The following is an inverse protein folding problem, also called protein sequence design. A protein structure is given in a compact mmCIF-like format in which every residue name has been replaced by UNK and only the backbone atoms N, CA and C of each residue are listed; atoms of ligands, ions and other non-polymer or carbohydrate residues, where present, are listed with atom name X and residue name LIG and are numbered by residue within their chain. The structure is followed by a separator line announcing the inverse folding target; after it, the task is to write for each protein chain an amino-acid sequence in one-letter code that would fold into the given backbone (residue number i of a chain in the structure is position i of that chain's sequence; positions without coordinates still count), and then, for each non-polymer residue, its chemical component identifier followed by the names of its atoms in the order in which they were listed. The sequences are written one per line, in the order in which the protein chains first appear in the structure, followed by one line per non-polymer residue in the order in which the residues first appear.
data_IF_467258280380
#
_entry.id   IF_467258280380
#
_cell.length_a   1.000
_cell.length_b   1.000
_cell.length_c   1.000
_cell.angle_alpha   90.00
_cell.angle_beta   90.00
_cell.angle_gamma   90.00
#
_symmetry.space_group_name_H-M   'P 1'
#
loop_
_entity.id
_entity.type
_entity.pdbx_description
1 polymer ?
#
# COMPACT_ATOMS: atom_id res chain seq x y z
N UNK A 1 4.77 -24.49 3.09
CA UNK A 1 3.51 -23.68 2.74
C UNK A 1 3.84 -21.89 3.48
N UNK A 2 3.30 -21.27 3.06
CA UNK A 2 3.00 -20.26 2.76
C UNK A 2 1.91 -20.22 4.24
N UNK A 3 2.08 -19.64 5.38
CA UNK A 3 1.08 -19.19 6.30
C UNK A 3 0.37 -18.86 6.21
N UNK A 4 -1.31 -19.50 5.93
CA UNK A 4 -2.72 -19.48 6.03
C UNK A 4 -3.05 -18.33 7.28
N UNK A 5 -2.19 -18.30 8.86
CA UNK A 5 -3.27 -17.55 9.77
C UNK A 5 -1.74 -17.01 10.27
N UNK A 6 -2.21 -15.88 11.47
CA UNK A 6 -0.89 -15.37 12.27
C UNK A 6 -0.46 -15.99 12.91
N UNK A 7 -1.41 -16.95 13.75
CA UNK A 7 -0.53 -17.69 14.43
C UNK A 7 0.56 -18.96 13.76
N UNK A 8 0.65 -19.46 12.68
CA UNK A 8 1.28 -20.05 12.07
C UNK A 8 2.65 -19.51 11.39
N UNK A 9 2.26 -17.86 11.02
CA UNK A 9 2.88 -17.27 10.64
C UNK A 9 4.16 -16.95 11.85
N UNK A 10 3.93 -16.00 12.76
CA UNK A 10 4.51 -16.01 14.17
C UNK A 10 5.37 -17.19 14.91
N UNK A 11 4.69 -18.01 14.52
CA UNK A 11 5.45 -19.45 15.30
C UNK A 11 6.43 -19.96 14.38
N UNK A 12 6.24 -20.03 13.24
CA UNK A 12 7.45 -19.97 12.01
C UNK A 12 8.67 -18.84 12.23
N UNK A 13 8.67 -17.83 13.34
CA UNK A 13 9.71 -16.76 13.64
C UNK A 13 10.49 -17.13 14.66
N UNK A 14 12.00 -16.56 14.58
CA UNK A 14 12.71 -16.62 15.87
C UNK A 14 12.13 -16.27 17.41
N UNK A 15 12.47 -16.69 18.24
CA UNK A 15 11.83 -15.58 19.42
C UNK A 15 11.93 -14.51 19.10
N UNK A 16 13.13 -14.01 19.48
CA UNK A 16 13.05 -12.37 19.66
C UNK A 16 12.25 -11.87 18.71
N UNK A 17 12.28 -12.14 17.13
CA UNK A 17 11.64 -11.99 16.09
C UNK A 17 9.89 -11.94 16.48
N UNK A 18 9.40 -13.03 16.52
CA UNK A 18 8.32 -13.07 16.98
C UNK A 18 7.81 -12.25 18.59
N UNK A 19 8.71 -12.18 19.41
CA UNK A 19 8.20 -11.09 20.49
C UNK A 19 7.99 -9.51 20.15
N UNK A 20 9.07 -9.29 19.08
CA UNK A 20 9.24 -7.96 18.50
C UNK A 20 7.57 -8.01 17.62
N UNK A 21 7.38 -8.60 16.36
CA UNK A 21 5.98 -8.74 16.10
C UNK A 21 5.01 -8.97 16.41
N UNK A 22 4.99 -9.68 18.05
CA UNK A 22 3.36 -9.41 18.80
C UNK A 22 4.01 -8.22 19.65
N UNK A 23 4.60 -7.82 19.98
CA UNK A 23 4.79 -6.24 20.43
C UNK A 23 4.15 -5.25 19.88
N UNK A 24 4.62 -5.02 18.20
CA UNK A 24 3.85 -4.26 17.56
C UNK A 24 2.83 -4.12 17.24
N UNK A 25 2.20 -6.17 16.85
CA UNK A 25 0.66 -6.15 16.45
C UNK A 25 0.07 -5.63 17.58
N UNK A 26 0.49 -5.49 18.86
CA UNK A 26 -0.70 -5.47 20.36
C UNK A 26 -0.53 -3.98 19.81
N UNK A 27 0.23 -3.52 19.96
CA UNK A 27 0.49 -1.65 19.49
C UNK A 27 -0.85 -1.26 18.62
N UNK A 28 -0.65 -2.12 17.26
CA UNK A 28 -1.29 -1.85 16.04
C UNK A 28 -3.11 -2.23 16.57
N UNK A 29 -3.17 -3.41 17.22
CA UNK A 29 -4.69 -3.46 17.57
C UNK A 29 -5.34 -2.49 18.74
N UNK A 30 -4.36 -2.13 19.36
CA UNK A 30 -5.05 -1.08 20.10
C UNK A 30 -5.67 0.38 19.99
N UNK A 31 -4.36 0.38 18.70
CA UNK A 31 -4.53 1.94 18.25
C UNK A 31 -5.95 1.98 17.39
N UNK A 32 -6.07 0.53 16.50
CA UNK A 32 -6.93 0.76 15.19
C UNK A 32 -8.38 1.74 15.58
N UNK A 33 -9.01 2.02 15.24
CA UNK A 33 -10.26 2.10 14.94
C UNK A 33 -11.33 0.95 14.73
N UNK A 34 -12.62 0.78 14.96
CA UNK A 34 -13.51 -0.34 15.00
C UNK A 34 -13.66 -0.51 13.21
N UNK A 35 -13.49 -2.16 12.94
CA UNK A 35 -14.10 -2.21 11.59
C UNK A 35 -13.34 -2.86 10.63
N UNK A 36 -11.80 -2.99 11.00
CA UNK A 36 -10.55 -3.24 10.29
C UNK A 36 -10.56 -4.98 10.84
N UNK A 37 -10.49 -6.28 10.09
CA UNK A 37 -9.72 -7.29 10.56
C UNK A 37 -8.32 -7.47 10.49
N UNK A 38 -7.75 -8.34 11.13
CA UNK A 38 -6.45 -9.15 10.80
C UNK A 38 -6.73 -10.24 10.48
N UNK A 39 -5.22 -10.56 9.42
CA UNK A 39 -5.53 -11.42 8.79
C UNK A 39 -4.13 -11.74 8.10
N UNK A 40 -3.54 -12.82 6.94
CA UNK A 40 -2.63 -12.73 6.70
C UNK A 40 -3.22 -12.40 4.90
N UNK A 41 -2.32 -11.64 4.47
CA UNK A 41 -2.26 -10.99 3.36
C UNK A 41 -1.03 -10.91 2.48
N UNK A 42 -0.34 -11.01 1.21
CA UNK A 42 0.87 -10.83 0.90
C UNK A 42 1.93 -11.80 1.30
N UNK A 43 1.45 -12.75 2.50
CA UNK A 43 2.30 -13.57 3.11
C UNK A 43 2.81 -12.69 4.48
N UNK A 44 2.11 -11.75 4.65
CA UNK A 44 2.43 -11.08 5.98
C UNK A 44 1.13 -11.12 6.87
N UNK A 45 1.28 -10.64 7.88
CA UNK A 45 0.30 -10.11 9.08
C UNK A 45 -0.30 -9.04 8.24
N UNK A 46 -1.52 -8.83 8.09
CA UNK A 46 -2.56 -7.23 7.71
C UNK A 46 -3.50 -7.06 8.37
N UNK A 47 -3.41 -5.92 8.22
CA UNK A 47 -5.16 -4.87 8.70
C UNK A 47 -5.71 -4.47 7.59
N UNK A 48 -7.02 -4.92 7.29
CA UNK A 48 -7.31 -4.33 6.15
C UNK A 48 -9.28 -4.48 6.67
N UNK A 49 -9.38 -3.59 5.77
CA UNK A 49 -11.25 -3.51 5.49
C UNK A 49 -11.69 -4.21 4.91
N UNK A 50 -12.34 -4.80 4.97
CA UNK A 50 -13.48 -5.98 4.98
C UNK A 50 -14.05 -5.92 3.02
N UNK A 51 -13.98 -6.56 2.41
CA UNK A 51 -14.72 -6.51 1.06
C UNK A 51 -16.55 -6.39 1.55
N UNK A 52 -16.97 -6.80 2.57
CA UNK A 52 -18.49 -6.48 2.94
C UNK A 52 -18.54 -4.76 3.01
N UNK A 53 -17.33 -4.21 3.83
CA UNK A 53 -17.62 -2.76 3.50
C UNK A 53 -16.87 -2.07 2.62
N UNK A 54 -15.59 -2.40 1.86
CA UNK A 54 -15.61 -2.08 0.55
C UNK A 54 -15.57 -3.27 -0.72
N UNK A 55 -16.51 -3.53 -1.18
CA UNK A 55 -16.16 -4.31 -2.27
C UNK A 55 -15.59 -4.04 -3.27
N UNK A 56 -15.32 -2.65 -3.68
CA UNK A 56 -14.48 -2.77 -4.54
C UNK A 56 -12.76 -3.17 -4.57
N UNK A 57 -12.65 -3.58 -3.30
CA UNK A 57 -11.14 -4.17 -3.11
C UNK A 57 -9.36 -3.66 -2.94
N UNK A 58 -8.80 -3.62 -3.17
CA UNK A 58 -7.48 -3.26 -2.88
C UNK A 58 -6.84 -3.46 -4.64
N UNK A 59 -6.77 -1.95 -5.16
CA UNK A 59 -6.01 -2.01 -6.41
C UNK A 59 -7.45 -2.26 -7.88
N UNK A 60 -8.67 -2.65 -6.95
CA UNK A 60 -9.95 -2.79 -8.12
C UNK A 60 -10.10 -4.18 -7.70
N UNK A 61 -9.16 -5.23 -6.90
CA UNK A 61 -9.87 -6.75 -7.06
C UNK A 61 -10.46 -7.01 -6.26
N UNK A 62 -11.95 -7.66 -6.30
CA UNK A 62 -12.89 -7.72 -5.74
C UNK A 62 -12.89 -8.27 -4.31
N UNK A 63 -11.50 -9.64 -5.00
CA UNK A 63 -11.50 -10.82 -3.99
C UNK A 63 -9.97 -10.53 -3.03
N UNK A 64 -9.63 -9.07 -2.87
CA UNK A 64 -8.81 -8.77 -2.04
C UNK A 64 -8.82 -7.60 -1.32
N UNK A 65 -9.40 -8.17 0.04
CA UNK A 65 -9.62 -7.17 1.12
C UNK A 65 -8.75 -5.58 0.90
N UNK A 66 -9.57 -4.52 1.28
CA UNK A 66 -8.72 -3.01 1.04
C UNK A 66 -7.77 -2.79 2.34
N UNK A 67 -6.27 -3.65 2.07
CA UNK A 67 -4.99 -3.14 3.39
C UNK A 67 -5.32 -2.19 3.81
N UNK A 68 -4.87 -2.11 4.49
CA UNK A 68 -4.56 -0.33 5.48
C UNK A 68 -2.97 -0.20 6.13
N UNK A 69 -2.53 -1.84 6.19
CA UNK A 69 -1.15 -2.02 6.93
C UNK A 69 -0.61 -3.46 7.22
N UNK A 70 0.88 -3.37 6.78
CA UNK A 70 1.61 -4.83 7.02
C UNK A 70 2.32 -5.17 7.61
N UNK A 71 2.61 -5.77 8.33
CA UNK A 71 3.86 -6.21 9.65
C UNK A 71 4.51 -7.35 8.83
N UNK A 72 5.50 -7.50 8.07
CA UNK A 72 6.52 -8.30 7.80
C UNK A 72 7.48 -9.04 8.22
N UNK A 73 8.31 -9.77 8.83
CA UNK A 73 10.06 -10.79 9.06
C UNK A 73 10.51 -10.39 7.79
N UNK A 74 11.51 -9.93 7.68
CA UNK A 74 12.55 -9.69 5.87
C UNK A 74 13.85 -10.82 7.09
N UNK A 75 14.49 -11.27 5.97
CA UNK A 75 15.88 -11.78 6.28
C UNK A 75 16.23 -11.01 7.27
N UNK A 76 16.66 -9.58 6.68
CA UNK A 76 17.63 -8.58 7.97
C UNK A 76 16.68 -7.38 8.82
N UNK A 77 15.60 -7.80 8.48
CA UNK A 77 15.02 -6.54 8.96
C UNK A 77 13.45 -6.67 9.70
N UNK A 78 12.92 -6.09 10.07
CA UNK A 78 11.03 -6.27 10.10
C UNK A 78 10.93 -4.95 9.32
N UNK A 79 9.17 -5.00 8.91
CA UNK A 79 9.07 -3.97 8.17
C UNK A 79 7.14 -3.75 8.32
N UNK A 80 7.05 -2.30 8.37
CA UNK A 80 5.75 -2.00 8.30
C UNK A 80 5.20 -1.24 6.65
N UNK A 81 4.85 -2.03 6.42
CA UNK A 81 3.91 -1.80 5.05
C UNK A 81 3.14 -0.72 5.24
N UNK A 82 2.77 0.76 4.76
CA UNK A 82 2.20 1.74 5.50
C UNK A 82 1.23 2.36 4.16
N UNK A 83 0.57 1.09 3.46
CA UNK A 83 -0.63 1.68 2.72
C UNK A 83 -1.55 2.71 3.10
N UNK A 84 -2.20 2.78 4.28
CA UNK A 84 -2.43 4.07 4.45
C UNK A 84 -2.23 4.98 4.22
N UNK A 85 -0.81 5.58 3.77
CA UNK A 85 -0.53 6.82 3.33
C UNK A 85 -0.99 6.98 1.70
N UNK A 86 -1.50 5.87 1.18
CA UNK A 86 -1.92 5.88 -0.27
C UNK A 86 -3.02 7.20 -0.20
N UNK A 87 -3.12 8.09 -1.14
CA UNK A 87 -3.99 9.02 -0.81
C UNK A 87 -4.44 10.11 -0.03
N UNK A 88 -3.46 9.75 1.14
CA UNK A 88 -3.34 10.86 2.19
C UNK A 88 -2.20 11.29 2.76
N UNK A 89 -1.68 12.36 1.39
CA UNK A 89 -0.59 13.09 1.87
C UNK A 89 -0.27 13.99 3.28
N UNK A 90 -1.07 14.84 3.61
CA UNK A 90 -1.69 15.29 4.85
C UNK A 90 -1.07 14.18 5.87
N UNK A 91 -1.53 13.03 6.16
CA UNK A 91 -0.81 11.59 7.40
C UNK A 91 0.21 11.57 7.19
N UNK A 92 0.92 11.59 5.92
CA UNK A 92 2.27 11.23 5.93
C UNK A 92 2.88 12.62 6.20
N UNK A 93 2.71 13.42 6.54
CA UNK A 93 3.58 14.50 6.89
C UNK A 93 3.37 14.77 8.31
N UNK A 94 2.20 14.71 8.63
CA UNK A 94 2.34 14.49 9.89
C UNK A 94 3.15 13.28 10.81
N UNK A 95 3.28 11.90 10.20
CA UNK A 95 3.57 10.87 10.40
C UNK A 95 5.39 11.26 10.45
N UNK A 96 5.40 11.79 9.11
CA UNK A 96 6.78 12.30 9.46
C UNK A 96 7.76 13.34 10.01
N UNK A 97 6.57 14.82 10.71
CA UNK A 97 7.19 15.37 11.70
C UNK A 97 7.20 14.56 13.10
N UNK A 98 5.78 13.72 13.04
CA UNK A 98 5.67 13.33 14.88
C UNK A 98 6.90 12.21 14.98
N UNK A 99 7.72 11.39 13.96
CA UNK A 99 8.51 10.53 13.81
C UNK A 99 9.76 11.14 14.01
N UNK A 100 10.05 12.11 13.63
CA UNK A 100 11.39 13.05 13.82
C UNK A 100 11.44 13.65 15.25
N UNK A 101 10.31 14.10 15.47
CA UNK A 101 10.16 14.30 17.04
C UNK A 101 10.67 12.96 18.23
N UNK A 102 10.04 11.85 17.86
CA UNK A 102 10.66 11.07 18.64
C UNK A 102 11.98 10.40 18.78
N UNK A 103 12.92 11.18 17.78
CA UNK A 103 14.22 10.87 18.13
C UNK A 103 14.87 9.69 17.89
N UNK A 104 14.02 9.04 17.37
CA UNK A 104 14.21 7.57 16.15
C UNK A 104 14.40 7.71 14.77
N UNK A 105 15.80 7.52 14.20
CA UNK A 105 15.96 7.14 12.95
C UNK A 105 14.78 6.13 11.92
N UNK A 106 13.92 7.71 11.11
CA UNK A 106 13.33 7.05 10.19
C UNK A 106 13.83 6.47 9.00
N UNK A 107 13.77 5.46 8.97
CA UNK A 107 14.45 4.51 7.59
C UNK A 107 12.72 3.54 6.96
N UNK A 108 12.23 4.79 6.14
CA UNK A 108 11.65 4.51 5.62
C UNK A 108 11.43 4.54 4.00
N UNK A 109 11.18 3.97 2.79
CA UNK A 109 10.68 4.29 1.66
C UNK A 109 9.90 3.85 1.06
N UNK A 110 9.07 5.13 0.16
CA UNK A 110 7.70 4.56 -0.22
C UNK A 110 6.52 4.07 0.69
N UNK A 111 6.40 4.33 1.76
CA UNK A 111 5.61 3.84 2.59
C UNK A 111 6.24 2.22 3.16
N UNK A 112 7.28 1.89 3.04
CA UNK A 112 7.45 0.90 4.04
C UNK A 112 8.88 1.52 4.92
N UNK A 113 8.05 1.29 6.10
CA UNK A 113 8.79 1.19 7.45
C UNK A 113 9.93 0.42 7.88
N UNK A 114 11.43 0.56 8.06
CA UNK A 114 11.94 -0.75 8.60
C UNK A 114 12.51 -0.03 9.75
N UNK A 115 12.47 -1.39 10.65
CA UNK A 115 13.56 -1.88 12.09
C UNK A 115 14.19 -2.71 12.03
N UNK A 116 14.95 -2.82 12.83
CA UNK A 116 15.78 -4.61 13.58
C UNK A 116 14.97 -4.36 14.43
N UNK A 117 15.15 -3.98 15.54
CA UNK A 117 15.05 -4.03 16.94
C UNK A 117 13.31 -3.39 17.58
N UNK A 118 12.52 -3.31 18.31
CA UNK A 118 11.53 -2.74 18.74
C UNK A 118 11.78 -1.59 19.04
N UNK A 119 12.91 -1.14 20.11
CA UNK A 119 13.30 0.15 20.29
C UNK A 119 13.71 1.48 19.09
N UNK A 120 13.98 0.63 17.94
CA UNK A 120 13.66 1.46 16.85
C UNK A 120 13.12 2.35 16.36
N UNK A 121 11.61 1.46 16.33
CA UNK A 121 10.28 1.90 16.06
C UNK A 121 9.61 2.45 16.78
N UNK A 122 9.22 3.99 16.43
CA UNK A 122 8.52 4.95 17.24
C UNK A 122 6.95 4.04 16.74
N UNK A 123 6.85 3.33 17.75
CA UNK A 123 5.30 2.59 17.89
C UNK A 123 4.34 3.39 18.28
N UNK A 124 3.98 4.41 19.10
CA UNK A 124 3.36 5.50 19.56
C UNK A 124 3.04 6.41 18.24
N UNK A 125 3.93 6.69 17.25
CA UNK A 125 3.97 7.67 16.51
C UNK A 125 2.85 6.45 15.26
N UNK A 126 3.16 5.40 15.21
CA UNK A 126 2.22 4.25 14.02
C UNK A 126 1.15 4.17 14.73
N UNK A 127 0.50 4.12 16.34
CA UNK A 127 -0.28 3.84 16.83
C UNK A 127 -1.54 5.54 16.49
N UNK A 128 -0.86 6.37 16.69
CA UNK A 128 -1.42 7.61 16.62
C UNK A 128 -1.87 8.09 14.88
N UNK A 129 -0.95 7.59 13.74
CA UNK A 129 -1.94 7.70 13.10
C UNK A 129 -2.89 6.76 12.41
N UNK A 130 -2.77 5.63 12.97
CA UNK A 130 -3.93 4.72 12.89
C UNK A 130 -5.32 5.24 13.13
N UNK A 131 -4.71 5.57 14.65
CA UNK A 131 -6.23 6.39 15.57
C UNK A 131 -6.80 7.29 14.48
N UNK A 132 -5.97 7.99 13.22
CA UNK A 132 -6.74 8.83 12.71
C UNK A 132 -7.29 8.70 11.19
N UNK A 133 -7.45 7.21 11.20
CA UNK A 133 -7.94 6.89 9.90
C UNK A 133 -9.49 5.38 10.46
N UNK A 134 -10.68 6.54 10.69
CA UNK A 134 -11.93 5.76 10.66
C UNK A 134 -11.78 4.86 9.38
N UNK A 135 -12.74 4.13 9.19
CA UNK A 135 -12.79 2.79 7.94
C UNK A 135 -13.73 3.70 6.95
N UNK A 136 -14.24 4.71 7.22
CA UNK A 136 -14.82 5.63 6.52
C UNK A 136 -14.07 6.50 5.43
N UNK A 137 -13.29 7.32 6.48
CA UNK A 137 -12.37 7.67 5.55
C UNK A 137 -10.93 7.45 5.19
N UNK A 138 -10.86 6.03 5.46
CA UNK A 138 -9.35 5.61 4.70
C UNK A 138 -10.32 5.10 3.42
N UNK A 139 -11.38 4.35 3.45
CA UNK A 139 -12.19 4.15 1.96
C UNK A 139 -12.09 5.02 1.07
N UNK A 140 -13.10 6.08 1.78
CA UNK A 140 -12.88 7.49 0.93
C UNK A 140 -11.54 7.71 0.02
N UNK A 141 -10.62 8.05 1.34
CA UNK A 141 -9.35 8.77 0.42
C UNK A 141 -8.49 7.41 -0.49
N UNK A 142 -8.88 6.29 -0.44
CA UNK A 142 -8.56 5.30 -1.32
C UNK A 142 -8.99 5.54 -2.37
N UNK A 143 -10.44 5.77 -2.17
CA UNK A 143 -11.21 5.78 -3.73
C UNK A 143 -11.04 6.50 -4.54
N UNK A 144 -11.02 7.95 -3.95
CA UNK A 144 -10.17 9.11 -4.60
C UNK A 144 -9.46 9.23 -5.39
N UNK A 145 -8.31 8.48 -4.45
CA UNK A 145 -7.12 7.98 -4.99
C UNK A 145 -7.04 7.93 -6.84
N UNK A 146 -7.93 6.66 -6.34
CA UNK A 146 -8.31 5.73 -7.61
C UNK A 146 -8.38 6.54 -8.57
N UNK A 147 -9.71 6.81 -8.36
CA UNK A 147 -10.30 8.00 -9.44
C UNK A 147 -9.64 8.61 -10.12
N UNK A 148 -8.65 9.27 -9.50
CA UNK A 148 -7.65 10.48 -10.48
C UNK A 148 -6.83 9.34 -10.64
N UNK A 149 -6.59 8.62 -10.66
CA UNK A 149 -5.46 7.88 -11.25
C UNK A 149 -5.95 7.00 -12.31
N UNK A 150 -7.06 6.68 -12.96
CA UNK A 150 -8.06 6.31 -13.48
C UNK A 150 -8.34 7.63 -14.58
N UNK A 151 -8.41 8.62 -13.80
CA UNK A 151 -8.66 9.80 -15.06
C UNK A 151 -7.27 10.07 -15.79
N UNK A 152 -6.03 9.97 -15.25
CA UNK A 152 -4.90 10.17 -16.13
C UNK A 152 -4.79 9.44 -16.76
N UNK A 153 -4.89 8.29 -16.84
CA UNK A 153 -4.89 6.93 -17.86
C UNK A 153 -5.61 6.93 -18.91
N UNK A 154 -6.58 7.63 -18.72
CA UNK A 154 -8.08 8.10 -19.99
C UNK A 154 -7.45 9.28 -20.71
N UNK A 155 -6.81 10.11 -19.89
CA UNK A 155 -5.88 11.78 -20.73
C UNK A 155 -5.19 11.19 -21.48
N UNK A 156 -4.17 10.30 -21.47
CA UNK A 156 -2.89 9.95 -22.07
C UNK A 156 -3.56 8.64 -23.15
N UNK A 157 -3.99 8.28 -22.86
CA UNK A 157 -4.87 6.87 -23.93
C UNK A 157 -5.66 8.13 -24.82
N UNK A 158 -6.07 9.42 -24.90
CA UNK A 158 -7.08 10.33 -25.62
C UNK A 158 -5.90 11.12 -26.15
N UNK A 159 -4.72 11.25 -25.41
CA UNK A 159 -3.44 12.76 -26.17
C UNK A 159 -2.61 11.09 -27.44
N UNK A 160 -2.30 10.16 -26.88
CA UNK A 160 -1.72 9.39 -27.70
C UNK A 160 -2.62 8.95 -29.30
N UNK A 161 -4.00 8.92 -29.32
CA UNK A 161 -4.71 8.43 -30.23
C UNK A 161 -4.76 10.07 -31.26
N UNK A 162 -4.69 11.25 -30.75
CA UNK A 162 -4.64 12.54 -31.72
C UNK A 162 -3.48 12.33 -32.25
N UNK A 163 -2.05 11.83 -32.08
CA UNK A 163 -0.90 11.84 -32.62
C UNK A 163 -0.55 10.71 -33.57
N UNK A 164 -1.29 10.13 -33.91
CA UNK A 164 -1.01 9.19 -35.22
C UNK A 164 -0.83 9.94 -36.63
N UNK A 165 0.52 9.58 -37.43
CA UNK A 165 0.40 10.35 -38.30
C UNK A 165 -0.55 9.16 -39.85
N UNK A 166 -1.36 10.00 -40.31
CA UNK A 166 -1.95 9.92 -41.74
C UNK A 166 -0.98 8.84 -42.30
N UNK A 167 -1.23 7.71 -42.80
CA UNK A 167 -0.49 6.74 -43.30
C UNK A 167 -0.91 7.07 -44.83
N UNK A 168 0.67 7.99 -45.54
CA UNK A 168 0.80 8.28 -46.76
C UNK A 168 0.65 7.06 -47.75
N UNK A 169 -0.22 7.05 -48.50
CA UNK A 169 -0.81 6.11 -49.49
C UNK A 169 0.65 5.98 -50.50
N UNK A 170 1.21 5.22 -50.94
CA UNK A 170 1.66 5.37 -51.86
C UNK A 170 1.41 5.61 -53.47
N UNK A 171 1.96 6.40 -54.10
CA UNK A 171 2.07 6.66 -55.08
C UNK A 171 1.64 5.76 -56.18
N UNK A 172 1.05 5.45 -57.44
CA UNK A 172 1.46 4.15 -58.53
C UNK A 172 2.65 5.26 -59.71
N UNK A 173 4.06 4.65 -59.40
CA UNK A 173 4.84 5.06 -60.93
C UNK A 173 4.44 4.34 -61.95
N UNK A 174 3.79 5.54 -62.85
CA UNK A 174 3.58 5.14 -64.21
C UNK A 174 4.74 4.40 -64.68
N UNK A 175 4.92 3.33 -65.01
CA UNK A 175 6.22 3.04 -66.28
C UNK A 175 5.84 3.65 -67.44
N UNK A 176 6.42 4.02 -67.79
CA UNK A 176 6.27 4.32 -69.51
C UNK A 176 7.29 3.10 -70.48
N UNK A 177 6.53 2.57 -71.28
CA UNK A 177 7.38 1.81 -72.21
C UNK A 177 7.47 2.44 -73.38
N UNK A 178 8.92 2.92 -73.91
CA UNK A 178 9.50 3.52 -75.17
C UNK A 178 10.22 2.11 -76.12
N UNK A 179 10.32 2.00 -77.28
CA UNK A 179 10.90 1.50 -77.94
C UNK A 179 11.99 1.28 -78.35
#
# INVERSE_FOLDING_TARGET
MPASTVTEYLAALPAARRDALNAVRRGINRALPPGYKEGIQFGMISWFVPLATYPAGYGGNPKQPLTLIGLASRKSYMALHMICFYGQPTLLEWFKTQYGKSGKKLDMGQGCLRFKTLSELALDVVAGTLTQLPVSKYAAGYQAMRDAMGKGKAKTKSAARRCSPAKKTPAKRKVSRVR
#
